data_IF_610237148852
#
_entry.id   IF_610237148852
#
_cell.length_a   1.000
_cell.length_b   1.000
_cell.length_c   1.000
_cell.angle_alpha   90.00
_cell.angle_beta   90.00
_cell.angle_gamma   90.00
#
_symmetry.space_group_name_H-M   'P 1'
#
loop_
_entity.id
_entity.type
_entity.pdbx_description
1 polymer ?
#
# COMPACT_ATOMS: atom_id res chain seq x y z
N UNK A 1 -12.41 -19.19 6.33
CA UNK A 1 -13.70 -18.77 6.29
C UNK A 1 -14.51 -18.50 5.40
N UNK A 2 -15.73 -18.74 5.13
CA UNK A 2 -16.57 -19.01 3.91
C UNK A 2 -17.09 -17.53 3.94
N UNK A 3 -17.20 -17.22 2.72
CA UNK A 3 -18.28 -16.47 2.14
C UNK A 3 -19.72 -16.70 2.31
N UNK A 4 -20.26 -16.32 2.64
CA UNK A 4 -22.06 -16.29 2.39
C UNK A 4 -22.68 -16.23 4.22
N UNK A 5 -22.95 -15.19 4.74
CA UNK A 5 -24.03 -14.64 5.49
C UNK A 5 -23.70 -13.01 5.96
N UNK A 6 -25.17 -12.44 6.00
CA UNK A 6 -25.69 -11.27 6.91
C UNK A 6 -25.75 -10.03 5.50
N UNK A 7 -26.98 -10.65 5.26
CA UNK A 7 -28.03 -9.74 4.55
C UNK A 7 -29.35 -9.35 5.93
N UNK A 8 -29.38 -8.59 6.44
CA UNK A 8 -31.08 -7.93 7.72
C UNK A 8 -30.87 -6.31 7.36
N UNK A 9 -31.61 -6.17 7.03
CA UNK A 9 -31.84 -4.91 5.91
C UNK A 9 -32.10 -3.63 7.68
N UNK A 10 -31.23 -2.52 7.04
CA UNK A 10 -31.66 -1.35 7.74
C UNK A 10 -30.88 -0.33 6.38
N UNK A 11 -31.57 1.18 6.59
CA UNK A 11 -31.25 2.16 5.40
C UNK A 11 -30.18 2.50 5.48
N UNK A 12 -29.27 1.46 5.12
CA UNK A 12 -28.08 2.00 4.67
C UNK A 12 -28.10 2.56 3.23
N UNK A 13 -27.78 4.04 3.76
CA UNK A 13 -26.81 5.02 2.58
C UNK A 13 -26.18 3.90 1.76
N UNK A 14 -26.27 3.69 0.54
CA UNK A 14 -25.80 2.76 -0.17
C UNK A 14 -24.33 3.16 -0.86
N UNK A 15 -23.48 2.57 -1.28
CA UNK A 15 -21.93 3.27 -1.83
C UNK A 15 -22.45 4.02 -2.77
N UNK A 16 -23.48 4.21 -3.60
CA UNK A 16 -23.71 5.35 -4.27
C UNK A 16 -24.22 6.69 -3.76
N UNK A 17 -24.92 6.88 -2.33
CA UNK A 17 -25.29 7.87 -1.99
C UNK A 17 -23.90 8.38 -1.15
N UNK A 18 -22.77 7.82 -0.84
CA UNK A 18 -21.34 9.03 -0.72
C UNK A 18 -20.84 9.22 -2.05
N UNK A 19 -20.99 9.42 -3.04
CA UNK A 19 -20.85 9.60 -4.22
C UNK A 19 -21.51 10.99 -4.52
N UNK A 20 -22.59 11.48 -4.45
CA UNK A 20 -23.67 12.75 -4.37
C UNK A 20 -22.70 13.89 -3.83
N UNK A 21 -23.28 15.27 -4.05
CA UNK A 21 -23.19 16.13 -3.43
C UNK A 21 -23.53 16.28 -1.95
N UNK A 22 -22.50 16.10 -1.05
CA UNK A 22 -22.38 16.51 0.52
C UNK A 22 -23.50 17.50 1.34
N UNK A 23 -23.61 18.30 0.23
CA UNK A 23 -24.42 19.84 0.71
C UNK A 23 -26.24 18.90 0.57
N UNK A 24 -26.26 17.85 0.01
CA UNK A 24 -27.46 17.57 -0.13
C UNK A 24 -27.54 16.51 1.15
N UNK A 25 -27.17 16.48 1.33
CA UNK A 25 -27.15 15.19 2.52
C UNK A 25 -27.75 15.66 3.68
N UNK A 26 -28.02 14.88 4.35
CA UNK A 26 -29.11 15.51 5.67
C UNK A 26 -28.11 15.91 6.65
N UNK A 27 -28.76 15.82 7.97
CA UNK A 27 -28.25 16.38 9.16
C UNK A 27 -27.95 15.43 9.81
N UNK A 28 -28.51 14.46 9.82
CA UNK A 28 -28.34 12.94 10.22
C UNK A 28 -28.42 11.16 9.58
N UNK A 29 -27.13 10.80 9.86
CA UNK A 29 -26.85 9.60 9.02
C UNK A 29 -26.07 8.42 9.65
N UNK A 30 -26.40 7.21 9.02
CA UNK A 30 -25.19 6.27 9.50
C UNK A 30 -24.61 5.81 8.11
N UNK A 31 -23.78 5.41 8.32
CA UNK A 31 -22.90 4.83 7.10
C UNK A 31 -21.91 3.85 7.30
N UNK A 32 -22.07 2.77 6.77
CA UNK A 32 -20.72 1.67 6.96
C UNK A 32 -19.02 1.93 6.36
N UNK A 33 -18.15 2.42 7.32
CA UNK A 33 -16.53 1.85 6.60
C UNK A 33 -15.80 1.36 7.24
N UNK A 34 -15.66 0.31 6.43
CA UNK A 34 -14.69 -0.59 6.66
C UNK A 34 -15.32 -1.82 7.66
N UNK A 35 -16.58 -2.19 6.96
CA UNK A 35 -17.40 -3.15 7.50
C UNK A 35 -17.88 -2.68 9.63
N UNK A 36 -17.76 -1.44 9.27
CA UNK A 36 -18.10 -0.96 11.05
C UNK A 36 -18.76 0.62 10.61
N UNK A 37 -20.07 0.79 11.16
CA UNK A 37 -21.43 1.79 11.19
C UNK A 37 -20.40 3.05 12.16
N UNK A 38 -20.36 4.05 11.35
CA UNK A 38 -20.51 5.48 11.93
C UNK A 38 -21.45 6.14 11.46
N UNK A 39 -21.98 7.03 12.80
CA UNK A 39 -23.33 8.10 12.64
C UNK A 39 -22.74 9.71 12.35
N UNK A 40 -22.97 9.96 11.41
CA UNK A 40 -22.62 11.12 11.10
C UNK A 40 -24.05 12.31 11.29
N UNK A 41 -23.52 13.50 11.97
CA UNK A 41 -24.72 14.31 12.71
C UNK A 41 -24.28 15.89 13.09
N UNK A 42 -24.49 16.40 12.13
CA UNK A 42 -24.90 18.06 12.03
C UNK A 42 -24.94 18.80 12.93
N UNK A 43 -24.54 19.58 13.30
CA UNK A 43 -25.26 20.71 14.11
C UNK A 43 -26.63 21.28 14.32
N UNK A 44 -27.44 21.44 14.65
CA UNK A 44 -28.67 22.03 14.24
C UNK A 44 -28.69 23.93 14.02
N UNK A 45 -27.48 24.35 14.32
CA UNK A 45 -27.16 26.08 14.24
C UNK A 45 -26.39 26.18 12.97
N UNK A 46 -26.55 24.80 11.74
CA UNK A 46 -25.72 25.01 10.50
C UNK A 46 -26.27 24.24 9.68
N UNK A 47 -26.34 25.32 8.78
CA UNK A 47 -26.73 24.22 6.75
C UNK A 47 -25.37 24.19 6.25
N UNK A 48 -23.92 23.94 6.70
CA UNK A 48 -22.49 23.97 5.90
C UNK A 48 -22.84 22.00 6.27
N UNK A 49 -21.71 21.71 4.86
CA UNK A 49 -22.16 19.99 5.02
C UNK A 49 -20.59 19.65 6.04
N UNK A 50 -21.20 20.27 7.34
CA UNK A 50 -19.97 19.44 8.52
C UNK A 50 -20.83 18.17 9.59
N UNK A 51 -20.17 17.77 9.58
CA UNK A 51 -20.35 16.48 10.61
C UNK A 51 -19.73 16.20 11.84
N UNK A 52 -20.20 16.05 12.81
CA UNK A 52 -19.46 14.95 13.81
C UNK A 52 -19.70 13.18 13.64
N UNK A 53 -18.82 13.30 14.06
CA UNK A 53 -18.92 11.51 14.03
C UNK A 53 -18.88 10.80 15.03
N UNK A 54 -19.68 9.93 14.87
CA UNK A 54 -19.85 9.03 16.19
C UNK A 54 -19.89 7.21 15.78
N UNK A 55 -19.43 6.73 16.82
CA UNK A 55 -20.19 5.19 16.74
C UNK A 55 -21.61 5.32 16.82
N UNK A 56 -22.46 4.66 16.17
CA UNK A 56 -23.83 4.68 16.07
C UNK A 56 -24.48 4.39 18.03
N UNK A 57 -25.28 5.16 17.79
CA UNK A 57 -26.21 5.36 19.22
C UNK A 57 -25.22 5.47 20.08
N UNK A 58 -23.85 6.17 19.86
CA UNK A 58 -23.26 6.67 21.18
C UNK A 58 -23.10 7.54 21.19
N UNK A 59 -23.61 8.66 22.24
CA UNK A 59 -23.00 10.20 22.08
C UNK A 59 -22.20 10.86 23.51
N UNK A 60 -21.66 10.26 24.02
CA UNK A 60 -20.71 10.59 24.92
C UNK A 60 -19.55 11.19 24.77
N UNK A 61 -19.09 12.46 25.57
CA UNK A 61 -17.72 13.13 25.02
C UNK A 61 -16.66 12.34 24.60
N UNK A 62 -16.89 10.94 25.02
CA UNK A 62 -15.51 9.82 24.68
C UNK A 62 -15.61 9.16 23.32
N UNK A 63 -17.23 8.86 22.91
CA UNK A 63 -17.64 8.56 21.85
C UNK A 63 -17.43 9.41 20.82
N UNK A 64 -17.24 11.23 20.87
CA UNK A 64 -17.04 11.50 19.90
C UNK A 64 -15.81 11.47 19.27
N UNK A 65 -15.36 11.15 17.63
CA UNK A 65 -14.65 10.66 17.35
C UNK A 65 -13.96 12.40 16.52
N UNK A 66 -14.55 13.11 16.01
CA UNK A 66 -14.29 14.56 15.47
C UNK A 66 -15.15 15.00 14.55
N UNK A 67 -15.04 16.42 13.94
CA UNK A 67 -15.87 16.61 12.90
C UNK A 67 -15.01 16.75 11.47
N UNK A 68 -15.94 16.28 10.81
CA UNK A 68 -15.56 16.41 9.11
C UNK A 68 -16.33 17.54 8.73
N UNK A 69 -15.76 18.36 7.11
CA UNK A 69 -16.42 19.50 6.88
C UNK A 69 -16.21 18.35 5.32
N UNK A 70 -17.26 18.88 4.19
CA UNK A 70 -17.18 18.70 2.96
C UNK A 70 -16.81 20.72 2.48
N UNK A 71 -15.68 20.67 1.99
CA UNK A 71 -15.46 21.87 1.27
C UNK A 71 -15.18 22.18 0.04
N UNK A 72 -16.26 23.03 -0.03
CA UNK A 72 -16.72 23.55 -1.43
C UNK A 72 -15.65 24.20 -2.70
N UNK A 73 -14.72 24.69 -1.71
CA UNK A 73 -13.56 25.02 -2.22
C UNK A 73 -12.53 24.25 -3.10
N UNK A 74 -12.57 23.14 -2.17
CA UNK A 74 -11.33 22.29 -3.13
C UNK A 74 -12.18 20.86 -3.23
N UNK A 75 -13.07 20.46 -2.78
CA UNK A 75 -14.20 19.59 -3.11
C UNK A 75 -13.27 18.37 -2.39
N UNK A 76 -12.67 18.46 -0.66
CA UNK A 76 -11.98 17.85 -0.59
C UNK A 76 -12.95 17.54 1.39
N UNK A 77 -12.62 16.60 1.79
CA UNK A 77 -13.01 16.30 3.36
C UNK A 77 -11.80 17.01 4.24
N UNK A 78 -12.45 17.88 5.20
CA UNK A 78 -11.44 17.95 5.79
C UNK A 78 -11.62 17.90 7.07
N UNK A 79 -10.08 17.08 8.13
CA UNK A 79 -10.20 17.06 9.66
C UNK A 79 -10.40 18.19 10.47
N UNK A 80 -11.19 18.56 10.96
CA UNK A 80 -11.89 19.72 11.73
C UNK A 80 -10.66 19.98 12.76
N UNK A 81 -10.08 19.35 13.74
CA UNK A 81 -8.96 19.42 14.59
C UNK A 81 -7.39 19.60 13.94
N UNK A 82 -6.98 18.97 12.77
CA UNK A 82 -5.80 18.63 12.33
C UNK A 82 -5.73 19.36 10.91
N UNK A 83 -6.49 19.89 10.52
CA UNK A 83 -6.81 20.17 8.93
C UNK A 83 -6.25 19.22 7.75
N UNK A 84 -6.52 18.01 8.03
CA UNK A 84 -5.98 16.76 7.06
C UNK A 84 -7.00 17.17 6.02
N UNK A 85 -6.81 16.81 4.89
CA UNK A 85 -7.77 16.66 3.53
C UNK A 85 -7.59 15.49 2.75
N UNK A 86 -8.72 14.80 2.28
CA UNK A 86 -9.48 13.30 1.86
C UNK A 86 -9.94 13.38 0.50
N UNK A 87 -9.84 12.79 0.05
CA UNK A 87 -10.61 12.66 -1.51
C UNK A 87 -12.01 12.39 -0.89
N UNK A 88 -12.10 11.45 -0.10
CA UNK A 88 -13.15 10.80 0.13
C UNK A 88 -13.43 11.05 1.55
N UNK A 89 -15.08 10.84 2.22
CA UNK A 89 -15.94 10.78 3.70
C UNK A 89 -15.07 9.50 4.17
N UNK A 90 -15.00 8.49 3.78
CA UNK A 90 -14.09 7.20 4.52
C UNK A 90 -12.75 7.31 4.50
N UNK A 91 -12.10 8.03 4.11
CA UNK A 91 -10.54 7.89 4.34
C UNK A 91 -10.69 8.96 5.39
N UNK A 92 -11.48 10.18 5.51
CA UNK A 92 -10.84 11.51 6.95
C UNK A 92 -12.23 10.34 8.08
N UNK A 93 -13.46 9.83 7.86
CA UNK A 93 -13.41 8.81 9.36
C UNK A 93 -12.43 7.40 9.23
N UNK A 94 -11.44 7.19 8.87
CA UNK A 94 -10.32 6.79 9.02
C UNK A 94 -9.31 7.18 9.61
N UNK A 95 -8.93 8.46 9.31
CA UNK A 95 -8.32 9.28 9.95
C UNK A 95 -8.60 9.16 11.73
N UNK A 96 -9.82 9.79 11.05
CA UNK A 96 -10.39 10.09 13.03
C UNK A 96 -10.47 9.01 13.94
N UNK A 97 -10.26 7.68 13.46
CA UNK A 97 -10.52 6.57 14.29
C UNK A 97 -8.62 6.13 14.59
N UNK A 98 -7.45 6.27 13.74
CA UNK A 98 -6.57 6.80 14.22
C UNK A 98 -5.96 6.08 15.59
N UNK A 99 -5.09 5.75 16.28
CA UNK A 99 -4.87 5.55 17.52
C UNK A 99 -4.21 7.16 17.87
N UNK A 100 -3.75 7.80 19.20
CA UNK A 100 -3.39 8.76 19.77
C UNK A 100 -1.48 8.41 19.25
N UNK A 101 -1.42 7.34 19.84
CA UNK A 101 0.30 7.18 19.29
C UNK A 101 0.36 6.95 17.73
N UNK A 102 -0.59 7.15 16.87
CA UNK A 102 -0.19 7.75 15.58
C UNK A 102 1.07 8.67 15.21
N UNK A 103 0.77 10.11 16.06
CA UNK A 103 2.41 11.04 15.47
C UNK A 103 3.12 10.19 15.54
N UNK A 104 4.02 9.19 16.77
CA UNK A 104 5.12 8.65 16.78
C UNK A 104 5.21 7.51 16.06
N UNK A 105 4.38 6.89 15.27
CA UNK A 105 4.08 5.79 14.77
C UNK A 105 4.59 6.46 12.96
N UNK A 106 3.99 7.61 12.74
CA UNK A 106 4.74 8.22 11.70
C UNK A 106 6.04 8.72 11.70
N UNK A 107 6.56 9.80 13.08
CA UNK A 107 7.86 9.95 13.12
C UNK A 107 8.81 8.32 13.15
N UNK A 108 8.17 7.73 13.46
CA UNK A 108 9.28 6.44 12.96
C UNK A 108 9.84 6.18 11.91
N UNK A 109 8.06 6.15 10.88
CA UNK A 109 8.12 5.78 9.41
C UNK A 109 8.98 6.71 8.51
N UNK A 110 9.11 7.54 8.93
CA UNK A 110 9.99 9.36 8.65
C UNK A 110 11.24 9.41 8.88
N UNK A 111 11.85 8.59 9.88
CA UNK A 111 13.04 8.40 10.38
C UNK A 111 13.65 7.16 10.05
N UNK A 112 12.85 5.87 9.68
CA UNK A 112 13.22 4.58 8.94
C UNK A 112 13.40 5.25 7.30
N UNK A 113 12.88 5.82 6.15
CA UNK A 113 12.82 6.64 5.76
C UNK A 113 14.31 7.30 5.26
N UNK A 114 14.57 8.18 5.86
CA UNK A 114 15.58 8.86 6.09
C UNK A 114 16.60 8.20 6.37
N UNK A 115 16.69 6.84 7.26
CA UNK A 115 17.88 6.19 7.07
C UNK A 115 17.83 5.32 6.31
N UNK A 116 16.77 4.89 5.23
CA UNK A 116 17.28 4.13 4.42
C UNK A 116 17.64 4.65 3.50
N UNK A 117 17.37 6.41 2.86
CA UNK A 117 17.96 7.07 1.90
C UNK A 117 19.13 7.50 2.28
N UNK A 118 19.84 7.49 3.28
CA UNK A 118 21.21 7.53 3.47
C UNK A 118 22.43 6.59 3.97
N UNK A 119 21.42 5.34 3.52
CA UNK A 119 22.57 3.92 3.26
C UNK A 119 22.49 3.99 1.94
N UNK A 120 24.26 3.70 2.03
CA UNK A 120 24.91 3.81 0.52
C UNK A 120 24.56 1.77 -0.36
N UNK A 121 24.16 1.32 0.76
CA UNK A 121 23.18 -0.46 0.14
C UNK A 121 22.14 -0.76 -0.17
N UNK A 122 21.66 0.79 -0.26
CA UNK A 122 19.74 1.00 -0.42
C UNK A 122 19.82 0.07 -1.72
N UNK A 123 18.92 -1.07 -2.12
CA UNK A 123 18.41 -1.22 -3.64
C UNK A 123 16.84 -1.31 -3.60
N UNK A 124 16.10 -0.71 -4.29
CA UNK A 124 14.46 -0.55 -4.58
C UNK A 124 14.55 -1.43 -5.73
N UNK A 125 13.85 -2.73 -5.14
CA UNK A 125 13.48 -3.86 -5.76
C UNK A 125 12.28 -4.24 -6.76
N UNK A 126 11.87 -4.45 -7.75
CA UNK A 126 9.81 -4.97 -7.93
C UNK A 126 10.75 -6.09 -9.11
N UNK A 127 9.59 -7.27 -9.16
CA UNK A 127 9.46 -8.68 -9.75
C UNK A 127 8.05 -8.38 -10.05
N UNK A 128 7.77 -8.31 -12.06
CA UNK A 128 6.81 -8.67 -12.07
C UNK A 128 6.58 -10.30 -12.36
N UNK A 129 5.64 -10.65 -12.51
CA UNK A 129 6.17 -12.60 -12.29
C UNK A 129 5.21 -12.86 -12.87
N UNK A 130 4.95 -14.25 -13.55
CA UNK A 130 4.20 -15.24 -14.60
C UNK A 130 2.48 -15.38 -14.06
N UNK A 131 1.99 -15.24 -12.55
CA UNK A 131 1.22 -14.94 -11.60
C UNK A 131 0.86 -14.76 -10.26
N UNK A 132 0.04 -15.16 -9.17
CA UNK A 132 0.42 -14.59 -8.02
C UNK A 132 0.08 -15.60 -7.20
N UNK A 133 0.05 -17.01 -7.94
CA UNK A 133 0.22 -18.69 -6.59
C UNK A 133 1.51 -19.01 -7.39
N UNK A 134 2.44 -19.11 -6.37
CA UNK A 134 3.86 -19.75 -6.83
C UNK A 134 4.02 -19.54 -7.96
N UNK A 135 4.22 -18.18 -8.29
CA UNK A 135 4.68 -17.75 -9.69
C UNK A 135 6.16 -17.78 -9.93
N UNK A 136 6.66 -17.63 -11.36
CA UNK A 136 8.26 -17.73 -11.94
C UNK A 136 8.37 -15.49 -11.87
N UNK A 137 9.90 -15.25 -11.86
CA UNK A 137 9.96 -14.01 -12.53
C UNK A 137 10.30 -13.79 -13.95
N UNK A 138 9.53 -12.58 -14.57
CA UNK A 138 9.09 -12.42 -15.50
C UNK A 138 10.22 -11.05 -16.14
N UNK A 139 10.19 -10.30 -15.26
CA UNK A 139 10.68 -8.76 -15.15
C UNK A 139 11.54 -8.92 -13.84
N UNK A 140 12.70 -8.39 -13.68
CA UNK A 140 13.49 -7.58 -12.29
C UNK A 140 13.75 -6.53 -12.55
N UNK A 141 13.55 -5.53 -11.86
CA UNK A 141 13.95 -4.20 -11.88
C UNK A 141 14.49 -3.88 -10.75
N UNK A 142 16.11 -3.16 -10.31
CA UNK A 142 16.30 -2.17 -9.39
C UNK A 142 17.06 -1.07 -9.45
N UNK A 143 16.97 0.11 -8.70
CA UNK A 143 17.21 1.21 -8.34
C UNK A 143 17.89 1.50 -7.46
N UNK A 144 19.34 2.52 -7.32
CA UNK A 144 19.86 2.74 -6.12
C UNK A 144 19.39 3.70 -5.19
N UNK A 145 19.46 4.36 -4.16
CA UNK A 145 19.04 5.22 -3.03
C UNK A 145 19.06 6.68 -3.90
N UNK A 146 20.06 6.98 -4.99
CA UNK A 146 19.77 7.87 -5.59
C UNK A 146 18.64 7.57 -6.93
N UNK A 147 17.68 6.93 -7.22
CA UNK A 147 17.38 6.53 -8.27
C UNK A 147 17.87 6.05 -9.53
N UNK A 148 19.37 5.99 -9.69
CA UNK A 148 19.65 5.30 -10.68
C UNK A 148 19.25 3.63 -11.32
N UNK A 149 19.25 3.07 -12.15
CA UNK A 149 18.42 1.61 -12.59
C UNK A 149 19.77 1.43 -12.80
N UNK A 150 20.20 0.57 -11.89
CA UNK A 150 21.43 -0.60 -11.78
C UNK A 150 20.62 -1.94 -12.40
N UNK A 151 19.43 -2.55 -12.57
CA UNK A 151 19.12 -3.44 -13.47
C UNK A 151 18.00 -3.42 -13.81
N UNK A 152 17.57 -3.43 -15.30
CA UNK A 152 15.84 -4.12 -15.23
C UNK A 152 16.16 -4.80 -16.86
N UNK A 153 15.84 -6.23 -16.28
CA UNK A 153 15.90 -7.05 -17.11
C UNK A 153 14.78 -7.68 -17.57
N UNK A 154 14.53 -8.11 -18.32
CA UNK A 154 13.63 -9.36 -18.79
C UNK A 154 13.81 -10.88 -18.57
N UNK A 155 12.76 -11.61 -17.93
CA UNK A 155 13.56 -13.17 -18.09
C UNK A 155 12.62 -14.10 -18.91
N UNK A 156 12.93 -15.16 -19.35
CA UNK A 156 11.83 -16.10 -19.66
C UNK A 156 11.85 -17.01 -18.21
N UNK A 157 10.59 -17.03 -18.17
CA UNK A 157 10.12 -17.97 -16.95
C UNK A 157 10.30 -19.63 -16.78
N UNK A 158 10.73 -19.81 -17.85
CA UNK A 158 9.97 -21.32 -18.45
C UNK A 158 8.72 -21.61 -17.96
N UNK A 159 7.89 -20.89 -18.07
CA UNK A 159 6.25 -21.29 -17.06
C UNK A 159 5.50 -20.42 -17.89
N UNK A 160 4.07 -20.88 -17.86
CA UNK A 160 2.83 -20.72 -17.92
C UNK A 160 2.80 -19.02 -17.48
N UNK A 161 2.13 -17.83 -18.24
CA UNK A 161 1.54 -16.98 -17.77
C UNK A 161 0.14 -16.77 -17.31
N UNK A 162 -0.38 -16.75 -16.43
CA UNK A 162 -1.90 -16.23 -15.71
C UNK A 162 -2.50 -15.23 -16.64
N UNK A 163 -3.70 -14.98 -17.32
CA UNK A 163 -4.39 -14.30 -18.16
C UNK A 163 -4.53 -12.95 -17.61
N UNK A 164 -4.72 -13.35 -15.93
CA UNK A 164 -4.83 -11.83 -15.28
C UNK A 164 -3.00 -10.99 -15.16
N UNK A 165 -2.51 -11.75 -14.97
CA UNK A 165 -0.67 -11.14 -15.01
C UNK A 165 -0.58 -10.42 -16.40
N UNK A 166 -0.56 -11.40 -17.39
CA UNK A 166 -0.47 -10.57 -18.60
C UNK A 166 -1.27 -9.61 -19.10
N UNK A 167 -2.38 -9.62 -18.53
CA UNK A 167 -3.26 -8.10 -18.43
C UNK A 167 -2.84 -7.07 -17.64
N UNK A 168 -2.34 -7.11 -16.51
CA UNK A 168 -1.71 -6.26 -15.67
C UNK A 168 -0.82 -5.32 -16.48
N UNK A 169 0.45 -6.00 -16.90
CA UNK A 169 1.79 -5.85 -17.21
C UNK A 169 2.46 -5.89 -18.12
N UNK A 170 1.72 -6.72 -19.29
CA UNK A 170 1.53 -7.25 -21.00
C UNK A 170 2.89 -8.08 -21.41
N UNK A 171 3.39 -8.17 -20.33
CA UNK A 171 4.21 -9.76 -20.59
C UNK A 171 3.52 -10.96 -20.51
N UNK A 172 4.02 -11.56 -21.56
CA UNK A 172 3.66 -13.00 -22.17
C UNK A 172 4.90 -13.91 -22.27
N UNK A 173 3.89 -15.62 -22.34
CA UNK A 173 5.52 -16.34 -23.12
C UNK A 173 6.07 -15.92 -24.55
N UNK A 174 5.19 -15.25 -25.27
CA UNK A 174 6.12 -15.03 -26.83
C UNK A 174 7.10 -13.83 -26.33
N UNK A 175 6.52 -12.80 -25.36
CA UNK A 175 7.40 -11.49 -25.40
C UNK A 175 8.91 -11.84 -24.62
N UNK A 176 8.61 -13.10 -23.75
CA UNK A 176 9.84 -12.94 -22.94
C UNK A 176 10.09 -14.43 -23.56
N UNK A 177 10.87 -15.13 -24.42
CA UNK A 177 11.13 -16.27 -24.80
C UNK A 177 12.29 -16.06 -25.57
N UNK A 178 13.33 -15.01 -25.77
CA UNK A 178 14.08 -15.01 -26.23
C UNK A 178 14.67 -14.42 -24.79
N UNK A 179 14.45 -14.11 -23.73
CA UNK A 179 15.14 -13.09 -22.69
C UNK A 179 16.19 -14.39 -22.25
N UNK A 180 16.98 -14.23 -21.36
CA UNK A 180 17.62 -14.82 -20.38
C UNK A 180 16.76 -15.58 -19.20
N UNK A 181 17.29 -16.26 -18.91
CA UNK A 181 16.12 -17.26 -17.43
C UNK A 181 17.02 -16.89 -16.42
N UNK A 182 16.12 -17.13 -15.06
CA UNK A 182 16.82 -16.64 -13.97
C UNK A 182 18.02 -17.07 -13.48
N UNK A 183 18.38 -18.48 -13.89
CA UNK A 183 19.74 -19.04 -13.47
C UNK A 183 20.65 -18.60 -14.93
N UNK A 184 20.26 -18.18 -16.13
CA UNK A 184 21.34 -17.40 -16.60
C UNK A 184 21.80 -15.87 -15.67
N UNK A 185 20.73 -14.88 -15.40
CA UNK A 185 20.83 -14.05 -14.52
C UNK A 185 21.50 -14.36 -13.67
N UNK A 186 21.35 -15.45 -12.39
CA UNK A 186 21.72 -15.34 -11.17
C UNK A 186 23.51 -15.08 -11.07
N UNK A 187 24.26 -15.08 -11.69
CA UNK A 187 25.77 -14.65 -11.39
C UNK A 187 25.89 -13.41 -11.08
N UNK A 188 24.86 -12.14 -12.25
CA UNK A 188 24.42 -10.95 -12.24
C UNK A 188 23.60 -10.50 -11.02
N UNK A 189 22.69 -11.20 -10.47
CA UNK A 189 21.84 -10.76 -9.20
C UNK A 189 22.76 -11.05 -7.71
N UNK A 190 23.77 -12.44 -8.10
CA UNK A 190 24.16 -12.32 -6.97
C UNK A 190 25.39 -11.50 -6.61
N UNK A 191 26.04 -10.71 -7.53
CA UNK A 191 27.13 -9.52 -7.38
C UNK A 191 26.12 -8.42 -6.92
N UNK A 192 25.38 -8.32 -7.94
CA UNK A 192 24.12 -6.77 -7.34
C UNK A 192 23.61 -6.44 -6.02
N UNK A 193 22.99 -8.32 -5.68
CA UNK A 193 22.34 -7.89 -4.40
C UNK A 193 22.85 -8.62 -2.69
N UNK A 194 23.86 -9.62 -3.47
CA UNK A 194 24.36 -9.43 -1.90
C UNK A 194 25.65 -8.73 -1.37
N UNK A 195 24.90 -8.89 0.03
CA UNK A 195 25.51 -7.23 1.05
C UNK A 195 24.65 -6.56 0.59
N UNK A 196 23.42 -5.94 -0.10
CA UNK A 196 22.57 -5.15 -0.55
C UNK A 196 21.23 -5.32 0.56
N UNK A 197 20.74 -3.65 0.79
CA UNK A 197 19.47 -3.74 1.63
C UNK A 197 18.37 -3.36 0.52
N UNK A 198 17.91 -4.52 0.32
CA UNK A 198 16.60 -4.89 -0.77
C UNK A 198 15.64 -4.41 -0.11
N UNK A 199 15.10 -3.54 -0.32
CA UNK A 199 13.63 -2.77 -0.36
C UNK A 199 12.83 -3.04 -1.26
N UNK A 200 11.79 -3.70 -1.17
CA UNK A 200 10.46 -4.30 -1.66
C UNK A 200 9.43 -3.19 -1.07
N UNK A 201 7.86 -3.41 -2.16
CA UNK A 201 6.67 -2.54 -1.43
C UNK A 201 6.12 -3.98 -0.97
N UNK A 202 6.39 -4.97 -1.09
CA UNK A 202 5.95 -6.25 -1.11
C UNK A 202 6.63 -7.26 -0.60
N UNK A 203 7.94 -7.02 0.40
CA UNK A 203 9.05 -8.01 0.35
C UNK A 203 8.61 -9.31 0.25
N UNK A 204 7.74 -10.06 1.26
CA UNK A 204 7.31 -10.92 1.33
C UNK A 204 6.94 -12.04 0.18
N UNK A 205 6.42 -11.35 -0.80
CA UNK A 205 6.32 -11.87 -2.08
C UNK A 205 7.71 -11.47 -3.03
N UNK A 206 8.30 -11.15 -3.00
CA UNK A 206 9.76 -10.61 -4.25
C UNK A 206 10.60 -11.66 -3.44
N UNK A 207 10.21 -11.44 -2.23
CA UNK A 207 11.07 -12.83 -1.80
C UNK A 207 10.91 -14.61 -2.24
N UNK A 208 9.98 -14.59 -2.17
CA UNK A 208 9.19 -15.70 -2.01
C UNK A 208 9.11 -16.34 -3.82
N UNK A 209 9.03 -15.34 -4.67
CA UNK A 209 9.70 -15.36 -5.91
C UNK A 209 11.12 -15.79 -6.17
N UNK A 210 11.94 -14.76 -5.54
CA UNK A 210 13.37 -15.39 -5.79
C UNK A 210 13.44 -16.44 -5.17
N UNK A 211 13.08 -16.29 -3.61
CA UNK A 211 13.54 -18.31 -3.66
C UNK A 211 13.06 -19.74 -4.33
N UNK A 212 12.07 -18.88 -4.91
CA UNK A 212 11.28 -20.03 -5.82
C UNK A 212 11.93 -20.57 -6.96
N UNK A 213 12.78 -19.49 -7.54
CA UNK A 213 13.85 -19.26 -8.49
C UNK A 213 15.05 -20.00 -8.10
N UNK A 214 15.67 -19.75 -7.09
CA UNK A 214 16.89 -20.67 -6.49
C UNK A 214 16.45 -21.55 -6.44
N UNK A 215 15.06 -22.44 -5.52
CA UNK A 215 14.86 -23.53 -5.32
C UNK A 215 14.56 -24.53 -7.19
N UNK A 216 14.28 -23.76 -7.63
CA UNK A 216 14.39 -23.93 -9.33
C UNK A 216 16.00 -24.56 -9.62
N UNK A 217 16.90 -23.57 -9.50
CA UNK A 217 17.73 -23.87 -10.02
C UNK A 217 18.92 -24.41 -9.46
N UNK A 218 19.33 -24.21 -8.11
CA UNK A 218 19.54 -25.40 -7.04
C UNK A 218 19.23 -26.84 -6.69
N UNK A 219 17.93 -26.79 -6.49
CA UNK A 219 17.10 -27.76 -6.35
C UNK A 219 17.63 -28.79 -4.98
N UNK A 220 18.51 -27.69 -4.14
CA UNK A 220 18.78 -28.44 -2.51
C UNK A 220 18.54 -27.24 -1.82
N UNK A 221 18.00 -27.05 -0.81
CA UNK A 221 17.78 -26.19 0.33
C UNK A 221 19.15 -25.32 0.57
N UNK A 222 20.26 -25.89 1.06
CA UNK A 222 21.48 -24.92 1.65
C UNK A 222 21.75 -24.25 0.21
N UNK A 223 22.17 -24.37 -0.40
CA UNK A 223 22.25 -23.17 -1.26
C UNK A 223 21.43 -21.95 -1.96
N UNK A 224 19.81 -22.45 -1.18
CA UNK A 224 19.44 -21.25 -1.71
C UNK A 224 18.65 -20.36 0.05
N UNK A 225 19.29 -21.23 1.24
CA UNK A 225 19.40 -20.57 2.44
C UNK A 225 20.43 -19.24 2.48
N UNK A 226 21.47 -20.21 2.35
CA UNK A 226 22.80 -19.49 2.37
C UNK A 226 22.59 -17.84 0.77
N UNK A 227 22.08 -18.02 -0.21
CA UNK A 227 22.07 -16.64 -1.13
C UNK A 227 20.58 -15.58 -0.38
N UNK A 228 19.50 -16.09 0.03
CA UNK A 228 18.54 -15.63 0.60
C UNK A 228 19.03 -14.42 2.10
N UNK A 229 20.29 -15.45 2.71
CA UNK A 229 20.71 -14.83 3.64
C UNK A 229 21.66 -13.83 3.52
N UNK A 230 22.30 -13.40 2.68
CA UNK A 230 23.42 -12.77 2.09
C UNK A 230 22.88 -11.51 1.53
N UNK A 231 21.60 -11.65 1.86
CA UNK A 231 20.62 -10.09 1.47
C UNK A 231 20.25 -9.53 2.48
N UNK A 232 19.83 -8.42 2.95
CA UNK A 232 18.87 -7.41 3.84
C UNK A 232 17.68 -7.21 2.89
N UNK A 233 16.71 -8.02 3.74
CA UNK A 233 15.21 -7.89 2.99
C UNK A 233 14.10 -6.97 4.00
N UNK A 234 13.81 -5.59 3.49
CA UNK A 234 13.27 -4.97 3.81
C UNK A 234 11.45 -4.50 3.13
N UNK A 235 10.50 -4.39 4.23
CA UNK A 235 9.25 -4.26 3.84
C UNK A 235 8.84 -2.95 3.79
N UNK A 236 8.42 -2.06 2.79
CA UNK A 236 7.62 -0.99 3.00
C UNK A 236 6.08 -0.63 3.11
N UNK A 237 5.48 -1.68 2.78
CA UNK A 237 3.78 -1.73 3.31
C UNK A 237 3.91 -1.25 4.69
N UNK A 238 4.32 -1.85 5.52
CA UNK A 238 4.11 -1.32 7.00
C UNK A 238 4.32 -0.08 7.30
N UNK A 239 5.37 0.56 6.94
CA UNK A 239 5.85 1.77 7.56
C UNK A 239 5.26 2.69 6.27
N UNK A 240 4.60 2.46 5.41
CA UNK A 240 4.18 3.69 4.21
C UNK A 240 2.89 3.84 4.67
N UNK A 241 1.85 2.39 5.07
CA UNK A 241 0.89 2.09 5.49
C UNK A 241 0.46 3.25 7.33
N UNK A 242 1.61 2.91 8.47
CA UNK A 242 1.57 4.19 9.48
C UNK A 242 2.08 5.58 9.16
N UNK A 243 2.67 5.75 8.07
CA UNK A 243 3.05 7.01 7.60
C UNK A 243 1.43 7.85 7.18
N UNK A 244 0.82 7.04 6.24
CA UNK A 244 -0.57 7.29 5.75
C UNK A 244 -1.56 7.51 7.05
N UNK A 245 -1.97 6.86 7.57
CA UNK A 245 -2.59 6.55 9.30
C UNK A 245 -3.49 6.40 8.38
N UNK A 246 -4.17 6.12 7.81
CA UNK A 246 -5.49 5.57 7.23
C UNK A 246 -6.31 3.90 8.30
N UNK A 247 -6.74 4.03 9.45
CA UNK A 247 -6.94 3.37 10.21
C UNK A 247 -7.73 2.18 9.82
N UNK A 248 -7.56 1.25 9.72
CA UNK A 248 -8.57 -0.06 9.56
C UNK A 248 -9.62 -0.62 10.94
N UNK A 249 -10.80 -0.49 11.50
CA UNK A 249 -10.83 -0.51 12.52
C UNK A 249 -11.13 -2.17 12.78
N UNK A 250 -11.61 -2.96 11.76
CA UNK A 250 -11.77 -4.64 11.97
C UNK A 250 -10.34 -5.19 12.21
N UNK A 251 -9.38 -4.73 11.17
CA UNK A 251 -7.94 -5.20 11.52
C UNK A 251 -7.21 -4.94 12.18
N UNK A 252 -7.47 -3.42 13.36
CA UNK A 252 -6.68 -3.13 14.90
C UNK A 252 -5.59 -2.39 13.65
N UNK A 253 -5.19 -1.93 12.80
CA UNK A 253 -4.01 -1.87 12.29
C UNK A 253 -4.30 -0.63 10.93
N UNK A 254 -3.10 -0.21 10.49
CA UNK A 254 -3.18 0.69 9.33
C UNK A 254 -3.39 0.18 7.98
N UNK A 255 -4.23 0.47 7.19
CA UNK A 255 -4.95 0.11 6.22
C UNK A 255 -3.49 0.12 5.09
N UNK A 256 -3.14 -1.12 4.18
CA UNK A 256 -2.25 -1.27 3.66
C UNK A 256 -2.96 -0.32 2.55
N UNK A 257 -1.74 0.86 1.91
CA UNK A 257 -2.13 1.77 0.68
C UNK A 257 -1.65 0.73 -0.71
N UNK A 258 -2.47 0.88 -1.60
CA UNK A 258 -1.35 0.37 -2.98
C UNK A 258 -0.45 1.74 -3.15
N UNK A 259 0.63 0.78 -3.49
CA UNK A 259 1.86 1.85 -4.12
C UNK A 259 1.34 2.71 -5.44
N UNK A 260 0.78 1.91 -6.23
CA UNK A 260 -0.13 3.15 -7.70
C UNK A 260 0.68 2.65 -8.54
N UNK A 261 0.48 3.33 -9.88
CA UNK A 261 1.43 3.17 -11.01
C UNK A 261 0.82 2.37 -12.29
N UNK A 262 2.08 1.99 -13.05
CA UNK A 262 1.83 1.23 -14.18
C UNK A 262 2.39 -0.21 -13.60
N UNK A 263 1.87 -1.07 -14.23
CA UNK A 263 2.50 -2.56 -13.78
C UNK A 263 4.21 -2.64 -14.79
N UNK A 264 4.81 -2.09 -14.47
CA UNK A 264 6.20 -2.02 -14.76
C UNK A 264 7.36 -1.76 -13.80
N UNK A 265 8.13 -2.89 -13.34
CA UNK A 265 8.88 -3.06 -11.87
C UNK A 265 9.87 -1.66 -11.84
N UNK A 266 10.46 -1.37 -13.17
CA UNK A 266 11.85 -0.21 -12.97
C UNK A 266 10.74 1.23 -12.58
N UNK A 267 9.36 1.03 -13.01
CA UNK A 267 8.36 2.67 -12.97
C UNK A 267 7.82 2.24 -10.85
N UNK A 268 7.60 1.03 -10.77
CA UNK A 268 7.25 0.76 -9.46
C UNK A 268 8.50 1.01 -8.71
N UNK A 269 9.74 1.01 -8.75
CA UNK A 269 10.81 1.05 -7.78
C UNK A 269 10.96 2.92 -7.90
N UNK A 270 11.01 3.60 -8.64
CA UNK A 270 10.87 4.61 -8.65
C UNK A 270 9.27 5.34 -8.10
N UNK A 271 8.13 4.74 -8.08
CA UNK A 271 7.56 4.94 -7.28
C UNK A 271 7.65 5.03 -5.97
N UNK A 272 8.41 4.33 -5.44
CA UNK A 272 8.98 3.59 -4.12
C UNK A 272 9.86 4.47 -3.69
N UNK A 273 10.98 4.87 -4.42
CA UNK A 273 11.34 5.75 -4.09
C UNK A 273 10.95 7.03 -3.73
N UNK A 274 10.21 7.73 -4.80
CA UNK A 274 9.18 8.91 -4.23
C UNK A 274 8.08 8.93 -3.45
N UNK A 275 8.20 7.90 -2.57
CA UNK A 275 7.18 7.70 -1.23
C UNK A 275 8.02 7.52 -0.38
N UNK A 276 9.38 6.83 -0.30
CA UNK A 276 10.43 7.01 0.28
C UNK A 276 10.69 8.91 0.61
N UNK A 277 10.84 9.44 0.16
CA UNK A 277 11.51 10.76 -0.10
C UNK A 277 9.99 11.75 0.23
N UNK A 278 8.55 11.31 -0.03
CA UNK A 278 7.42 11.99 1.05
C UNK A 278 7.38 11.47 2.49
N UNK A 279 8.01 9.99 2.13
CA UNK A 279 7.99 9.80 4.33
C UNK A 279 8.97 10.70 5.10
N UNK A 280 9.85 10.70 4.16
CA UNK A 280 11.26 11.21 5.02
C UNK A 280 11.06 12.70 5.18
N UNK A 281 10.35 13.49 4.40
CA UNK A 281 10.60 15.17 4.26
C UNK A 281 9.28 15.62 4.33
N UNK A 282 8.08 14.91 4.08
CA UNK A 282 7.11 15.93 3.87
C UNK A 282 6.61 16.32 5.67
N UNK A 283 5.97 17.70 5.26
CA UNK A 283 5.47 18.15 6.65
C UNK A 283 4.24 17.67 7.12
N UNK A 284 3.56 17.31 8.11
CA UNK A 284 2.88 16.81 8.60
C UNK A 284 1.65 17.13 8.18
N UNK A 285 1.07 16.20 7.73
CA UNK A 285 -0.35 16.09 6.46
C UNK A 285 -1.49 17.35 6.85
#
# INVERSE_FOLDING_TARGET
>A
MSLRSLWAASPSYGADALASDPRTWGDAFTTTIDSVAVECIRASDTDRPAWGVYPPGRYRPGDYLGTLHARDTDGLWHVQATGERHASLADAVRTLRRPSTWPRERDRAATWARQLLADPALLLIDIQTTGLIQPFAAQISAIDGTGTLVLDELLNPRAAFEPHASSLHGLTARTTEHAATFSDLLPTLTGLFHGQHLLAYNVRYDHDVIKRELVRHHKQPAPVNVWLAACRWEDAILPISAWTGLWSAPHHAYRRTRLGGSYNAAAHCRLLLDRLHQLAWSPTP
#
